data_IF_564032675302
#
_entry.id   IF_564032675302
#
_cell.length_a   1.000
_cell.length_b   1.000
_cell.length_c   1.000
_cell.angle_alpha   90.00
_cell.angle_beta   90.00
_cell.angle_gamma   90.00
#
_symmetry.space_group_name_H-M   'P 1'
#
loop_
_entity.id
_entity.type
_entity.pdbx_description
1 polymer ?
#
# COMPACT_ATOMS: atom_id res chain seq x y z
N UNK A 1 20.59 21.59 0.43
CA UNK A 1 21.02 19.86 0.81
C UNK A 1 19.65 19.48 1.17
N UNK A 2 19.21 18.31 0.71
CA UNK A 2 17.96 17.60 1.72
C UNK A 2 18.20 16.84 2.84
N UNK A 3 17.61 17.28 3.79
CA UNK A 3 17.44 16.68 5.06
C UNK A 3 17.92 15.05 5.22
N UNK A 4 18.48 14.27 5.97
CA UNK A 4 19.03 13.44 5.50
C UNK A 4 19.06 12.40 7.13
N UNK A 5 17.68 11.43 7.00
CA UNK A 5 17.65 10.95 8.39
C UNK A 5 18.28 9.22 8.13
N UNK A 6 19.29 8.81 9.16
CA UNK A 6 19.86 7.75 9.23
C UNK A 6 19.18 6.56 10.42
N UNK A 7 18.67 5.92 10.07
CA UNK A 7 17.65 4.79 10.78
C UNK A 7 19.00 3.44 10.61
N UNK A 8 18.73 3.01 12.26
CA UNK A 8 19.55 1.68 12.27
C UNK A 8 18.53 0.49 13.00
N UNK A 9 17.54 0.65 13.22
CA UNK A 9 16.81 -0.20 13.15
C UNK A 9 15.98 -0.94 12.11
N UNK A 10 15.54 -1.73 11.96
CA UNK A 10 14.98 -2.70 10.77
C UNK A 10 15.32 -3.96 10.38
N UNK A 11 15.27 -4.08 9.36
CA UNK A 11 15.26 -5.66 8.51
C UNK A 11 15.37 -5.71 7.35
N UNK A 12 16.07 -6.07 6.43
CA UNK A 12 16.11 -6.50 4.90
C UNK A 12 16.29 -7.84 4.60
N UNK A 13 14.71 -8.22 4.30
CA UNK A 13 14.25 -9.78 3.88
C UNK A 13 15.17 -9.78 2.74
N UNK A 14 15.97 -10.32 1.75
CA UNK A 14 16.14 -10.62 0.40
C UNK A 14 15.36 -11.89 -0.18
N UNK A 15 14.64 -11.64 -0.74
CA UNK A 15 14.00 -12.52 -1.41
C UNK A 15 14.50 -12.83 -2.77
N UNK A 16 14.23 -14.14 -3.58
CA UNK A 16 14.20 -14.26 -5.05
C UNK A 16 12.96 -13.70 -5.61
N UNK A 17 13.20 -13.38 -7.37
CA UNK A 17 12.10 -12.91 -7.97
C UNK A 17 12.33 -11.31 -7.68
N UNK A 18 13.04 -10.46 -7.38
CA UNK A 18 12.60 -8.38 -7.84
C UNK A 18 12.14 -8.46 -9.06
N UNK A 19 11.41 -7.88 -9.60
CA UNK A 19 11.15 -7.49 -10.97
C UNK A 19 12.88 -6.65 -11.34
N UNK A 20 12.41 -7.31 -12.51
CA UNK A 20 14.03 -6.11 -13.33
C UNK A 20 13.11 -5.02 -14.25
N UNK A 21 14.16 -4.08 -14.15
CA UNK A 21 13.63 -3.22 -14.88
C UNK A 21 13.29 -2.51 -16.23
N UNK A 22 12.02 -3.72 -16.54
CA UNK A 22 11.84 -3.82 -17.66
C UNK A 22 10.58 -4.00 -18.11
N UNK A 23 9.58 -3.03 -19.13
CA UNK A 23 8.05 -3.56 -19.23
C UNK A 23 7.98 -4.66 -20.13
N UNK A 24 6.79 -4.95 -19.73
CA UNK A 24 6.02 -6.35 -20.50
C UNK A 24 4.75 -6.11 -20.93
N UNK A 25 4.36 -6.63 -21.51
CA UNK A 25 2.86 -6.75 -22.07
C UNK A 25 2.34 -7.88 -21.89
N UNK A 26 0.79 -7.88 -21.48
CA UNK A 26 -0.03 -8.51 -21.41
C UNK A 26 -1.14 -8.85 -22.00
N UNK A 27 -2.09 -9.56 -22.28
CA UNK A 27 -3.57 -9.83 -22.73
C UNK A 27 -4.50 -8.93 -21.51
N UNK A 28 -4.93 -7.38 -21.82
CA UNK A 28 -5.44 -6.93 -21.41
C UNK A 28 -7.12 -7.44 -21.44
N UNK A 29 -7.93 -7.42 -20.30
CA UNK A 29 -9.00 -8.22 -19.85
C UNK A 29 -9.96 -7.07 -20.62
N UNK A 30 -11.58 -7.61 -20.58
CA UNK A 30 -12.19 -6.32 -21.08
C UNK A 30 -13.08 -6.28 -20.05
N UNK A 31 -13.34 -6.99 -19.19
CA UNK A 31 -13.75 -6.85 -17.97
C UNK A 31 -12.68 -6.38 -16.62
N UNK A 32 -13.36 -4.62 -15.70
CA UNK A 32 -12.37 -4.64 -14.71
C UNK A 32 -13.30 -4.45 -13.72
N UNK A 33 -13.04 -4.62 -12.14
CA UNK A 33 -13.50 -4.22 -11.14
C UNK A 33 -13.03 -3.52 -10.31
N UNK A 34 -13.45 -2.35 -9.50
CA UNK A 34 -13.45 -1.61 -8.39
C UNK A 34 -13.62 -2.46 -7.23
N UNK A 35 -13.05 -2.42 -6.37
CA UNK A 35 -12.81 -2.76 -5.13
C UNK A 35 -12.63 -2.30 -4.15
N UNK A 36 -13.62 -1.94 -3.24
CA UNK A 36 -13.83 -1.15 -2.08
C UNK A 36 -12.72 -1.40 -0.93
N UNK A 37 -12.67 -2.77 -0.93
CA UNK A 37 -11.87 -3.16 0.60
C UNK A 37 -10.47 -2.43 0.36
N UNK A 38 -9.70 -1.90 -0.77
CA UNK A 38 -8.46 -1.03 -0.99
C UNK A 38 -8.40 -0.18 -0.58
N UNK A 39 -9.96 0.69 0.23
CA UNK A 39 -10.10 1.87 0.72
C UNK A 39 -10.20 2.17 2.47
N UNK A 40 -9.31 1.22 3.17
CA UNK A 40 -9.60 1.43 4.59
C UNK A 40 -10.87 2.24 5.51
N UNK A 41 -11.42 1.56 6.61
CA UNK A 41 -12.19 2.74 7.05
C UNK A 41 -13.47 3.04 6.74
N UNK A 42 -13.96 2.96 5.21
CA UNK A 42 -15.19 3.28 5.02
C UNK A 42 -16.17 2.46 4.39
N UNK A 43 -17.07 2.96 4.61
CA UNK A 43 -18.26 1.88 3.85
C UNK A 43 -18.71 2.32 2.53
N UNK A 44 -19.40 1.67 1.50
CA UNK A 44 -19.13 1.59 -0.15
C UNK A 44 -20.89 1.84 0.14
N UNK A 45 -21.06 3.01 -0.62
CA UNK A 45 -22.55 2.74 -0.92
C UNK A 45 -22.62 2.80 -2.29
N UNK A 46 -22.62 2.06 -3.13
CA UNK A 46 -22.95 1.60 -4.86
C UNK A 46 -24.32 2.60 -5.21
N UNK A 47 -23.64 3.27 -6.01
CA UNK A 47 -24.46 4.71 -6.66
C UNK A 47 -25.09 4.34 -8.19
N UNK A 48 -24.58 2.71 -8.68
CA UNK A 48 -24.83 2.01 -10.23
C UNK A 48 -25.42 1.06 -9.78
N UNK A 49 -26.15 0.69 -11.25
CA UNK A 49 -26.66 -0.90 -11.16
C UNK A 49 -25.98 -1.36 -12.39
N UNK A 50 -26.55 -2.96 -12.41
CA UNK A 50 -26.13 -3.64 -13.37
C UNK A 50 -26.86 -2.84 -15.04
N UNK A 51 -26.53 -3.15 -15.90
CA UNK A 51 -26.83 -2.56 -17.01
C UNK A 51 -26.62 -1.02 -16.87
N UNK A 52 -26.41 0.04 -16.58
CA UNK A 52 -26.11 1.01 -16.61
C UNK A 52 -24.61 1.33 -17.06
N UNK A 53 -24.76 2.37 -17.81
CA UNK A 53 -23.34 2.85 -19.09
C UNK A 53 -22.10 3.96 -18.26
N UNK A 54 -21.30 3.55 -17.92
CA UNK A 54 -20.53 4.67 -17.41
C UNK A 54 -19.36 4.99 -18.15
N UNK A 55 -18.68 6.59 -17.86
CA UNK A 55 -17.77 6.79 -18.39
C UNK A 55 -16.20 6.54 -17.11
N UNK A 56 -15.31 6.74 -17.93
CA UNK A 56 -14.19 7.08 -17.11
C UNK A 56 -14.33 8.30 -16.44
N UNK A 57 -13.92 7.74 -15.10
CA UNK A 57 -14.32 9.00 -14.03
C UNK A 57 -15.68 9.29 -13.37
N UNK A 58 -17.14 8.43 -13.72
CA UNK A 58 -17.94 8.32 -13.06
C UNK A 58 -18.01 7.24 -11.79
N UNK A 59 -18.43 8.16 -11.08
CA UNK A 59 -18.51 7.40 -9.57
C UNK A 59 -19.41 6.04 -9.85
N UNK A 60 -18.60 4.56 -9.00
CA UNK A 60 -19.11 3.49 -9.08
C UNK A 60 -19.88 3.29 -7.78
N UNK A 61 -18.82 3.78 -6.66
CA UNK A 61 -19.55 3.70 -5.34
C UNK A 61 -19.36 5.05 -4.67
N UNK A 62 -20.19 5.20 -3.38
CA UNK A 62 -19.13 6.18 -2.71
C UNK A 62 -18.95 6.29 -1.15
N UNK A 63 -18.50 7.01 -0.68
CA UNK A 63 -18.54 6.56 1.24
C UNK A 63 -19.80 6.81 1.80
N UNK A 64 -20.50 6.09 2.62
CA UNK A 64 -21.74 6.09 3.01
C UNK A 64 -21.96 7.48 3.71
N UNK A 65 -20.88 7.97 4.72
CA UNK A 65 -20.87 8.77 5.99
C UNK A 65 -20.86 9.91 5.15
N UNK A 66 -19.98 9.83 4.50
CA UNK A 66 -19.30 11.37 3.00
C UNK A 66 -19.65 10.55 1.88
N UNK A 67 -20.77 11.38 1.44
CA UNK A 67 -21.31 10.72 0.20
C UNK A 67 -20.60 11.10 -1.10
N UNK A 68 -19.95 12.75 -0.65
CA UNK A 68 -19.23 13.58 -1.65
C UNK A 68 -17.79 12.72 -2.00
N UNK A 69 -17.93 11.57 -0.97
CA UNK A 69 -16.28 11.24 -0.99
C UNK A 69 -16.86 9.83 -2.43
N UNK A 70 -16.11 10.38 -3.35
CA UNK A 70 -16.64 9.18 -4.82
C UNK A 70 -15.87 8.97 -5.04
N UNK A 71 -15.79 7.34 -5.73
CA UNK A 71 -14.77 6.59 -6.19
C UNK A 71 -15.28 6.09 -7.51
N UNK A 72 -14.46 6.21 -8.38
CA UNK A 72 -14.30 6.91 -10.10
C UNK A 72 -14.43 5.23 -10.76
N UNK A 73 -14.59 5.13 -11.51
CA UNK A 73 -14.72 3.79 -12.79
C UNK A 73 -13.66 4.32 -13.49
N UNK A 74 -12.39 3.36 -13.10
CA UNK A 74 -11.22 2.99 -14.24
C UNK A 74 -11.12 3.20 -15.79
N UNK A 75 -12.67 2.94 -16.12
CA UNK A 75 -13.16 2.49 -17.70
C UNK A 75 -14.50 3.59 -17.91
N UNK A 76 -14.53 3.30 -19.64
CA UNK A 76 -16.11 3.75 -19.67
C UNK A 76 -16.35 2.22 -20.68
N UNK A 77 -17.62 1.92 -20.15
CA UNK A 77 -18.61 0.80 -20.21
C UNK A 77 -19.80 0.07 -19.73
N UNK A 78 -20.07 -1.19 -19.37
CA UNK A 78 -21.19 -1.49 -19.04
C UNK A 78 -21.20 -1.81 -17.73
N UNK A 79 -21.41 -1.69 -17.03
CA UNK A 79 -21.76 -2.12 -15.44
C UNK A 79 -22.61 -3.40 -15.33
N UNK A 80 -21.66 -4.92 -15.14
CA UNK A 80 -22.24 -5.98 -15.51
C UNK A 80 -22.17 -6.84 -14.33
N UNK A 81 -21.64 -5.93 -13.61
CA UNK A 81 -22.15 -6.74 -11.71
C UNK A 81 -21.98 -6.24 -10.59
N UNK A 82 -22.29 -6.14 -9.66
CA UNK A 82 -22.48 -5.26 -8.54
C UNK A 82 -22.25 -7.05 -7.40
N UNK A 83 -20.85 -7.34 -7.27
CA UNK A 83 -20.46 -8.27 -6.27
C UNK A 83 -21.23 -7.83 -4.81
N UNK A 84 -21.57 -8.97 -4.21
CA UNK A 84 -22.16 -8.85 -2.59
C UNK A 84 -21.71 -10.12 -1.97
N UNK A 85 -20.81 -9.96 -0.95
CA UNK A 85 -20.37 -11.35 0.14
C UNK A 85 -21.74 -11.46 1.06
N UNK A 86 -20.94 -11.96 2.11
CA UNK A 86 -22.08 -11.58 3.57
C UNK A 86 -22.51 -10.49 3.75
N UNK A 87 -23.38 -10.41 4.79
CA UNK A 87 -24.02 -9.47 5.23
C UNK A 87 -24.01 -8.29 4.27
N UNK A 88 -24.37 -9.02 2.78
CA UNK A 88 -24.84 -7.62 1.39
C UNK A 88 -23.33 -6.62 1.63
N UNK A 89 -22.17 -7.18 2.06
CA UNK A 89 -20.81 -6.28 2.00
C UNK A 89 -20.39 -6.21 0.56
N UNK A 90 -20.54 -4.72 0.02
CA UNK A 90 -19.83 -5.02 -1.50
C UNK A 90 -18.65 -4.86 -1.54
N UNK A 91 -18.31 -6.66 -2.49
CA UNK A 91 -16.86 -6.97 -2.69
C UNK A 91 -16.48 -6.58 -4.00
N UNK A 92 -16.91 -6.09 -5.29
CA UNK A 92 -16.52 -5.50 -5.87
C UNK A 92 -17.70 -4.77 -6.80
N UNK A 93 -17.64 -4.06 -8.13
CA UNK A 93 -18.10 -3.50 -8.76
C UNK A 93 -17.51 -3.86 -10.36
N UNK A 94 -17.92 -4.44 -11.30
CA UNK A 94 -17.29 -4.67 -12.31
C UNK A 94 -18.35 -3.72 -13.71
N UNK A 95 -16.95 -3.51 -14.35
CA UNK A 95 -17.44 -2.87 -15.98
C UNK A 95 -17.05 -3.84 -16.98
N UNK A 96 -17.50 -3.54 -17.88
CA UNK A 96 -16.92 -4.84 -19.47
C UNK A 96 -16.52 -3.30 -19.98
N UNK A 97 -15.35 -3.42 -20.27
CA UNK A 97 -14.86 -1.92 -20.58
C UNK A 97 -15.34 -1.83 -22.30
N UNK A 98 -15.75 -0.49 -22.79
CA UNK A 98 -15.78 -0.47 -24.32
C UNK A 98 -14.65 -0.36 -24.87
N UNK A 99 -14.64 -0.76 -26.27
CA UNK A 99 -13.57 -0.43 -27.21
C UNK A 99 -12.74 0.69 -27.30
N UNK A 100 -13.67 1.54 -27.39
CA UNK A 100 -13.02 2.99 -27.33
C UNK A 100 -13.66 4.14 -26.02
N UNK A 101 -12.64 4.46 -25.58
CA UNK A 101 -12.88 4.79 -24.17
C UNK A 101 -13.30 6.26 -24.02
N UNK A 102 -14.67 6.31 -23.14
CA UNK A 102 -15.00 7.79 -22.99
C UNK A 102 -14.64 8.31 -21.41
N UNK A 103 -14.36 9.58 -21.66
CA UNK A 103 -14.33 10.03 -20.12
C UNK A 103 -15.01 11.05 -19.98
N UNK A 104 -15.17 11.60 -18.38
CA UNK A 104 -15.85 12.58 -17.75
C UNK A 104 -14.47 13.35 -17.87
N UNK A 105 -15.04 14.57 -18.38
CA UNK A 105 -14.40 15.50 -18.74
C UNK A 105 -14.41 17.05 -17.33
N UNK A 106 -13.42 17.18 -16.74
CA UNK A 106 -13.33 17.74 -15.27
C UNK A 106 -12.75 18.79 -15.57
N UNK A 107 -12.20 18.84 -16.92
CA UNK A 107 -11.37 20.49 -17.59
C UNK A 107 -10.43 20.16 -16.97
N UNK A 108 -9.41 20.76 -17.93
CA UNK A 108 -7.88 20.82 -17.09
C UNK A 108 -7.12 22.45 -16.33
N UNK A 109 -5.98 22.13 -15.43
CA UNK A 109 -6.71 23.41 -14.29
C UNK A 109 -5.42 23.37 -14.10
N UNK A 110 -4.82 24.52 -14.32
CA UNK A 110 -3.50 25.37 -13.78
C UNK A 110 -3.41 25.45 -12.29
N UNK A 111 -2.47 24.06 -11.57
CA UNK A 111 -2.71 24.26 -9.92
C UNK A 111 -1.99 25.27 -9.52
N UNK A 112 -0.86 26.63 -10.16
CA UNK A 112 -0.42 27.77 -9.82
C UNK A 112 -1.79 28.40 -9.22
N UNK A 113 -2.48 28.30 -10.07
CA UNK A 113 -3.63 29.49 -9.97
C UNK A 113 -5.08 28.90 -8.58
N UNK A 114 -4.99 27.66 -8.55
CA UNK A 114 -5.96 27.05 -7.50
C UNK A 114 -5.11 27.22 -5.90
N UNK A 115 -6.64 27.73 -5.06
CA UNK A 115 -5.95 27.17 -3.88
C UNK A 115 -6.39 26.04 -3.41
N UNK A 116 -6.26 25.76 -1.81
CA UNK A 116 -6.42 24.30 -1.03
C UNK A 116 -7.78 23.81 -1.50
N UNK A 117 -8.80 24.75 -1.03
CA UNK A 117 -10.43 24.13 -1.46
C UNK A 117 -10.66 23.99 -2.63
N UNK A 118 -10.11 24.73 -3.85
CA UNK A 118 -10.28 23.91 -5.32
C UNK A 118 -9.49 22.80 -5.47
N UNK A 119 -8.53 23.03 -5.00
CA UNK A 119 -7.91 21.35 -5.20
C UNK A 119 -8.50 20.27 -4.62
N UNK A 120 -9.01 20.14 -3.49
CA UNK A 120 -9.88 19.40 -2.81
C UNK A 120 -10.99 19.18 -3.05
N UNK A 121 -11.98 20.28 -4.01
CA UNK A 121 -13.28 20.25 -4.42
C UNK A 121 -12.69 19.31 -5.79
N UNK A 122 -11.38 19.36 -6.44
CA UNK A 122 -11.47 18.74 -7.77
C UNK A 122 -11.12 17.64 -7.85
N UNK A 123 -10.71 17.06 -6.46
CA UNK A 123 -10.76 16.01 -6.35
C UNK A 123 -11.67 15.22 -5.64
N UNK A 124 -12.57 15.83 -5.07
CA UNK A 124 -13.87 14.87 -4.46
C UNK A 124 -14.56 14.81 -5.79
N UNK A 125 -14.98 15.71 -7.01
CA UNK A 125 -15.57 15.98 -7.74
C UNK A 125 -15.38 14.42 -9.17
N UNK A 126 -13.85 14.20 -9.11
CA UNK A 126 -13.60 13.79 -9.70
C UNK A 126 -13.23 12.08 -9.38
N UNK A 127 -13.36 11.57 -8.17
CA UNK A 127 -13.43 10.78 -7.41
C UNK A 127 -12.37 9.89 -6.86
N UNK A 128 -11.17 10.98 -7.13
CA UNK A 128 -9.82 10.98 -6.82
C UNK A 128 -9.16 10.75 -4.83
N UNK A 129 -9.99 11.89 -3.94
CA UNK A 129 -9.98 12.15 -2.58
C UNK A 129 -9.80 10.74 -2.14
N UNK A 130 -10.88 9.72 -1.95
CA UNK A 130 -10.76 8.55 -1.45
C UNK A 130 -9.33 7.85 -1.73
N UNK A 131 -8.00 7.97 -2.26
CA UNK A 131 -7.06 7.60 -2.34
C UNK A 131 -5.76 8.57 -1.24
N UNK A 132 -6.66 9.63 -0.39
CA UNK A 132 -5.89 10.14 0.49
C UNK A 132 -6.11 9.71 1.94
N UNK A 133 -5.24 8.80 2.67
CA UNK A 133 -5.20 8.21 3.80
C UNK A 133 -4.95 9.09 5.17
N UNK A 134 -5.36 8.91 6.18
CA UNK A 134 -4.94 9.77 7.24
C UNK A 134 -4.10 8.90 8.15
N UNK A 135 -3.49 9.28 9.36
CA UNK A 135 -3.13 8.97 10.60
C UNK A 135 -3.59 10.16 11.37
N UNK A 136 -3.79 9.84 12.97
CA UNK A 136 -4.14 8.20 13.68
C UNK A 136 -5.08 7.27 12.18
N UNK A 137 -4.88 6.17 12.99
CA UNK A 137 -6.08 5.51 12.58
C UNK A 137 -5.68 4.03 11.12
N UNK A 138 -4.75 5.27 10.61
CA UNK A 138 -4.38 4.29 9.26
C UNK A 138 -5.58 4.00 8.22
N UNK A 139 -6.58 4.73 7.90
CA UNK A 139 -7.40 4.84 6.75
C UNK A 139 -7.86 5.88 6.36
N UNK A 140 -9.01 5.47 5.52
CA UNK A 140 -9.06 7.04 4.05
C UNK A 140 -9.81 7.92 4.90
N UNK A 141 -9.26 9.40 4.67
CA UNK A 141 -9.62 10.58 5.42
C UNK A 141 -10.96 10.82 4.69
N UNK A 142 -11.78 11.85 5.32
CA UNK A 142 -12.87 12.37 4.92
C UNK A 142 -12.67 14.05 5.29
N UNK A 143 -13.67 14.67 4.24
CA UNK A 143 -13.47 15.84 3.57
C UNK A 143 -13.38 17.47 5.28
N UNK A 144 -13.92 16.67 6.39
CA UNK A 144 -14.09 17.57 6.94
C UNK A 144 -12.48 17.45 7.84
N UNK A 145 -11.72 17.03 7.95
CA UNK A 145 -10.95 16.51 8.08
C UNK A 145 -9.50 17.43 7.95
N UNK A 146 -9.28 18.08 8.47
CA UNK A 146 -8.11 19.19 7.97
C UNK A 146 -6.76 18.70 8.65
N UNK A 147 -6.03 18.51 8.02
CA UNK A 147 -4.26 17.98 8.05
C UNK A 147 -3.49 18.79 9.08
N UNK A 148 -2.79 18.70 9.32
CA UNK A 148 -1.27 19.49 9.79
C UNK A 148 -0.23 19.42 8.95
N UNK A 149 0.14 18.45 8.17
CA UNK A 149 0.72 18.02 7.20
C UNK A 149 0.59 16.84 6.03
N UNK A 150 1.12 16.84 5.37
CA UNK A 150 0.90 15.73 4.18
C UNK A 150 1.73 15.00 3.58
N UNK A 151 1.95 13.52 3.85
CA UNK A 151 2.82 12.90 3.66
C UNK A 151 3.38 12.36 2.48
N UNK A 152 3.94 11.97 1.71
CA UNK A 152 3.69 11.15 0.06
C UNK A 152 5.71 10.22 0.78
N UNK A 153 5.50 8.87 0.36
CA UNK A 153 6.82 8.11 0.84
C UNK A 153 6.97 7.00 -0.29
N UNK A 154 7.81 7.96 -1.22
CA UNK A 154 8.11 7.37 -3.00
C UNK A 154 9.44 6.34 -2.35
N UNK A 155 9.91 6.23 -1.18
CA UNK A 155 10.69 4.73 -0.62
C UNK A 155 9.63 3.60 -1.16
N UNK A 156 10.24 2.87 -1.57
CA UNK A 156 9.10 1.37 -1.41
C UNK A 156 10.76 0.26 -1.18
N UNK A 157 10.83 -0.12 -0.02
CA UNK A 157 11.80 -1.10 0.76
C UNK A 157 11.21 -2.27 1.58
N UNK A 158 10.34 -2.50 0.89
CA UNK A 158 9.71 -3.91 1.15
C UNK A 158 10.11 -4.90 0.72
N UNK A 159 10.25 -6.40 0.92
CA UNK A 159 10.85 -7.01 0.26
C UNK A 159 9.72 -7.24 -1.41
N UNK A 160 11.10 -7.55 -2.29
CA UNK A 160 9.87 -7.37 -3.35
C UNK A 160 9.48 -6.36 -3.84
N UNK A 161 9.04 -5.53 -3.58
CA UNK A 161 8.36 -4.12 -3.60
C UNK A 161 8.82 -3.65 -5.13
N UNK A 162 7.95 -2.71 -6.04
CA UNK A 162 7.92 -2.32 -6.88
C UNK A 162 9.02 -0.87 -6.21
N UNK A 163 9.89 -0.91 -7.44
CA UNK A 163 10.36 0.48 -7.59
C UNK A 163 9.54 1.40 -8.13
N UNK A 164 9.91 2.77 -7.16
CA UNK A 164 9.08 4.04 -7.22
C UNK A 164 10.01 4.64 -8.34
N UNK A 165 10.97 4.46 -8.83
CA UNK A 165 11.43 5.50 -9.64
C UNK A 165 12.11 5.00 -11.22
N UNK A 166 11.33 3.45 -11.32
CA UNK A 166 10.98 3.30 -12.24
C UNK A 166 9.66 3.64 -13.23
N UNK A 167 8.58 3.35 -12.30
CA UNK A 167 7.73 3.92 -12.48
C UNK A 167 7.23 5.37 -12.84
N UNK A 168 8.16 6.32 -12.05
CA UNK A 168 8.35 7.80 -12.45
C UNK A 168 8.66 8.33 -13.49
N UNK A 169 9.69 7.25 -14.13
CA UNK A 169 10.35 7.78 -15.45
C UNK A 169 9.61 8.26 -16.66
N UNK A 170 7.71 7.75 -16.89
CA UNK A 170 7.32 8.44 -17.93
C UNK A 170 6.14 9.23 -17.07
N UNK A 171 6.44 10.21 -15.88
CA UNK A 171 5.24 10.58 -15.19
C UNK A 171 5.50 11.47 -14.39
N UNK A 172 6.91 11.98 -14.65
CA UNK A 172 7.92 12.63 -13.94
C UNK A 172 6.51 14.28 -13.70
N UNK A 173 6.15 14.86 -14.82
CA UNK A 173 5.09 15.97 -15.26
C UNK A 173 4.57 15.52 -13.81
N UNK A 174 3.29 14.93 -14.33
CA UNK A 174 1.95 14.67 -13.48
C UNK A 174 2.39 14.48 -11.93
N UNK A 175 3.54 13.89 -11.50
CA UNK A 175 3.76 13.47 -10.29
C UNK A 175 4.23 15.18 -9.75
N UNK A 176 4.88 15.72 -10.23
CA UNK A 176 5.17 17.05 -9.69
C UNK A 176 3.83 17.92 -9.92
N UNK A 177 2.82 18.17 -10.81
CA UNK A 177 1.78 18.85 -10.63
C UNK A 177 0.97 18.04 -9.43
N UNK A 178 1.17 17.11 -8.69
CA UNK A 178 0.66 16.04 -7.73
C UNK A 178 0.43 16.61 -6.73
N UNK A 179 1.86 16.75 -6.60
CA UNK A 179 2.52 17.50 -5.55
C UNK A 179 2.25 18.78 -5.39
N UNK A 180 2.40 19.37 -6.19
CA UNK A 180 2.26 20.98 -6.40
C UNK A 180 0.45 21.16 -5.88
N UNK A 181 -0.16 20.54 -6.55
CA UNK A 181 -1.62 20.08 -5.57
C UNK A 181 -2.08 19.64 -4.47
N UNK A 182 -1.41 18.64 -3.59
CA UNK A 182 -1.19 18.78 -2.20
C UNK A 182 -0.55 19.79 -1.55
N UNK A 183 0.63 20.41 -1.74
CA UNK A 183 0.75 21.61 -1.10
C UNK A 183 0.12 22.87 -0.80
N UNK A 184 -1.01 23.19 -1.88
CA UNK A 184 -1.72 23.90 -1.83
C UNK A 184 -3.04 23.77 -0.58
N UNK A 185 -2.76 22.42 -0.39
CA UNK A 185 -3.99 22.04 0.36
C UNK A 185 -3.08 22.18 1.66
N UNK A 186 -2.06 21.55 2.37
CA UNK A 186 -1.34 21.57 3.45
C UNK A 186 0.09 21.87 3.09
N UNK A 187 1.58 22.08 4.24
CA UNK A 187 2.61 21.25 4.11
C UNK A 187 2.73 20.00 3.88
N UNK A 188 3.74 20.27 2.86
CA UNK A 188 3.87 18.21 1.75
C UNK A 188 5.05 18.19 2.23
N UNK A 189 5.86 16.82 2.76
CA UNK A 189 6.79 15.95 2.99
C UNK A 189 6.43 15.27 1.56
N UNK A 190 8.10 15.12 1.49
CA UNK A 190 8.10 14.12 0.49
C UNK A 190 9.44 12.64 0.48
N UNK A 191 9.02 11.71 0.99
CA UNK A 191 10.64 10.81 1.86
C UNK A 191 11.18 10.11 0.49
N UNK A 192 12.15 9.84 0.58
CA UNK A 192 12.83 9.78 -0.48
C UNK A 192 14.16 8.56 0.05
N UNK A 193 14.53 7.52 -0.94
CA UNK A 193 15.74 6.74 -0.06
C UNK A 193 16.76 6.79 -0.62
N UNK A 194 18.15 6.89 -0.01
CA UNK A 194 19.32 7.36 -0.23
C UNK A 194 19.80 6.86 -2.00
N UNK A 195 19.52 5.63 -2.16
CA UNK A 195 19.37 5.15 -4.03
C UNK A 195 18.73 5.98 -4.49
N UNK A 196 17.53 6.60 -4.46
CA UNK A 196 17.00 7.38 -5.38
C UNK A 196 17.52 8.69 -5.95
N UNK A 197 17.95 8.73 -6.94
CA UNK A 197 18.57 9.97 -8.08
C UNK A 197 17.69 10.47 -8.81
N UNK A 198 16.68 10.11 -9.52
CA UNK A 198 15.63 11.35 -10.91
C UNK A 198 16.00 12.34 -9.69
N UNK A 199 16.01 13.64 -10.76
CA UNK A 199 15.81 14.90 -10.18
C UNK A 199 14.25 15.19 -10.00
N UNK A 200 13.19 14.29 -10.68
CA UNK A 200 11.96 14.44 -10.02
C UNK A 200 11.70 13.97 -8.35
N UNK A 201 12.76 13.37 -8.15
CA UNK A 201 12.63 13.32 -6.48
C UNK A 201 13.37 13.98 -5.62
N UNK A 202 14.92 13.98 -6.10
CA UNK A 202 15.93 14.64 -5.33
C UNK A 202 15.66 16.48 -5.24
N UNK A 203 14.84 16.87 -6.38
CA UNK A 203 14.62 18.34 -7.05
C UNK A 203 13.06 18.66 -6.90
N UNK A 204 12.00 17.91 -6.06
CA UNK A 204 10.60 18.06 -6.04
C UNK A 204 10.57 19.68 -5.48
N UNK A 205 9.30 20.53 -6.49
CA UNK A 205 9.59 21.70 -5.78
C UNK A 205 7.99 21.76 -4.87
N UNK A 206 7.78 22.59 -4.49
CA UNK A 206 7.19 22.90 -3.83
C UNK A 206 6.45 22.19 -2.47
N UNK A 207 7.60 21.34 -2.14
CA UNK A 207 7.39 20.11 -1.06
C UNK A 207 8.85 19.94 -0.56
N UNK A 208 8.80 19.24 1.00
CA UNK A 208 10.16 19.27 1.89
C UNK A 208 10.58 18.15 1.69
N UNK A 209 11.96 17.67 0.98
CA UNK A 209 12.30 16.23 0.41
C UNK A 209 13.41 16.11 1.65
N UNK A 210 12.94 14.86 2.14
CA UNK A 210 14.26 14.16 3.42
C UNK A 210 14.37 12.65 3.01
N UNK A 211 15.73 12.53 2.85
CA UNK A 211 16.60 11.30 2.60
C UNK A 211 16.23 10.35 4.02
N UNK A 212 15.49 9.34 3.66
CA UNK A 212 15.66 8.40 4.77
C UNK A 212 16.23 7.19 4.34
N UNK A 213 17.52 7.18 5.16
CA UNK A 213 18.70 5.94 5.00
C UNK A 213 18.93 5.21 6.16
N UNK A 214 18.59 3.62 5.82
CA UNK A 214 18.70 2.70 6.73
C UNK A 214 17.38 1.37 6.08
N UNK A 215 17.47 0.48 6.54
CA UNK A 215 16.98 -1.39 6.18
C UNK A 215 14.97 -0.25 6.60
N UNK A 216 14.52 -1.49 5.55
CA UNK A 216 13.08 -1.66 5.45
C UNK A 216 12.85 -1.54 7.20
N UNK A 217 11.70 -1.00 7.97
CA UNK A 217 10.58 -0.20 6.96
C UNK A 217 11.17 1.39 7.33
N UNK A 218 12.22 1.93 6.93
CA UNK A 218 12.21 2.95 6.45
C UNK A 218 11.32 4.09 5.33
N UNK A 219 10.77 3.09 4.96
CA UNK A 219 10.06 3.60 3.33
C UNK A 219 8.18 3.43 4.18
N UNK A 220 8.43 2.79 5.30
CA UNK A 220 6.65 3.35 6.04
C UNK A 220 7.07 4.72 6.30
N UNK A 221 5.54 5.12 5.40
CA UNK A 221 5.27 6.71 5.80
C UNK A 221 4.93 7.02 7.14
N UNK A 222 4.68 6.04 8.12
CA UNK A 222 4.00 6.54 9.82
C UNK A 222 5.99 6.50 10.38
N UNK A 223 6.70 5.82 9.80
CA UNK A 223 8.15 6.25 9.96
C UNK A 223 8.41 7.19 9.46
N UNK A 224 8.01 7.83 8.98
CA UNK A 224 8.76 9.31 8.04
C UNK A 224 8.02 10.39 9.20
N UNK A 225 6.31 10.41 9.56
CA UNK A 225 5.72 11.07 9.74
C UNK A 225 6.38 11.58 11.55
N UNK A 226 6.86 9.94 12.48
CA UNK A 226 7.52 9.65 13.73
C UNK A 226 8.17 10.75 13.72
N UNK A 227 9.51 10.67 12.29
CA UNK A 227 10.21 11.25 12.81
C UNK A 227 10.37 13.02 11.90
N UNK A 228 9.60 13.25 11.49
CA UNK A 228 10.03 14.72 10.51
C UNK A 228 8.27 15.48 11.68
N UNK A 229 7.44 14.87 11.65
CA UNK A 229 6.01 15.71 12.12
C UNK A 229 4.98 14.61 12.96
N UNK A 230 5.98 13.96 14.04
CA UNK A 230 4.79 12.75 15.10
C UNK A 230 3.39 13.83 15.19
N UNK A 231 2.26 12.31 15.29
CA UNK A 231 1.29 12.76 15.39
C UNK A 231 0.37 12.90 16.94
N UNK A 232 0.29 13.60 17.70
CA UNK A 232 -0.49 13.86 18.93
C UNK A 232 -1.91 13.20 18.91
N UNK A 233 -2.71 13.45 19.95
CA UNK A 233 -4.29 13.30 20.38
C UNK A 233 -4.74 14.59 19.84
N UNK A 234 -5.87 14.40 18.76
CA UNK A 234 -6.35 15.58 18.12
C UNK A 234 -6.16 16.34 16.97
N UNK A 235 -4.60 15.84 16.67
CA UNK A 235 -4.00 15.96 15.40
C UNK A 235 -4.26 15.00 14.36
N UNK A 236 -4.36 15.64 12.86
CA UNK A 236 -4.38 14.63 11.94
C UNK A 236 -3.32 14.98 10.51
N UNK A 237 -2.22 14.08 10.20
CA UNK A 237 -1.52 14.25 8.91
C UNK A 237 -2.40 13.22 7.90
N UNK A 238 -2.21 13.66 7.02
CA UNK A 238 -2.63 12.69 5.37
C UNK A 238 -1.61 11.97 4.99
N UNK A 239 -1.66 11.34 4.46
CA UNK A 239 -0.59 10.11 3.61
C UNK A 239 -1.14 10.16 2.31
N UNK A 240 -0.48 9.91 1.66
CA UNK A 240 -0.48 10.03 0.37
C UNK A 240 0.24 8.87 -0.65
N UNK A 241 -0.33 7.46 -1.29
CA UNK A 241 0.67 6.96 -1.79
C UNK A 241 1.22 7.74 -3.59
N UNK A 242 2.19 7.33 -3.67
CA UNK A 242 2.98 8.13 -4.48
C UNK A 242 2.65 8.11 -5.98
N UNK A 243 1.86 7.17 -6.25
CA UNK A 243 0.97 6.78 -7.70
C UNK A 243 -0.03 7.25 -7.50
N UNK A 244 -0.86 7.29 -6.34
CA UNK A 244 -2.14 8.49 -6.25
C UNK A 244 -1.37 10.34 -6.95
N UNK A 245 -0.16 10.38 -6.32
CA UNK A 245 -0.06 11.74 -6.51
C UNK A 245 -0.06 11.82 -8.45
N UNK A 246 0.37 11.01 -8.90
CA UNK A 246 0.42 11.41 -10.33
C UNK A 246 -0.86 10.99 -10.75
N UNK A 247 -2.16 9.95 -10.38
CA UNK A 247 -3.43 10.37 -10.60
C UNK A 247 -3.79 11.93 -10.39
N UNK A 248 -3.20 12.33 -9.27
CA UNK A 248 -4.10 13.73 -9.28
C UNK A 248 -3.66 14.61 -9.92
N UNK A 249 -2.09 14.56 -10.42
CA UNK A 249 -1.58 15.11 -11.49
C UNK A 249 -2.09 15.13 -12.93
N UNK A 250 -2.53 14.08 -13.40
CA UNK A 250 -3.01 13.67 -14.45
C UNK A 250 -4.09 14.29 -14.75
N UNK A 251 -4.95 14.74 -13.55
CA UNK A 251 -6.54 15.26 -13.36
C UNK A 251 -6.04 16.49 -13.92
N UNK A 252 -5.25 17.33 -13.12
CA UNK A 252 -5.34 18.64 -13.30
C UNK A 252 -4.52 18.92 -15.44
N UNK A 253 -3.33 18.21 -15.23
CA UNK A 253 -2.71 18.34 -16.56
C UNK A 253 -3.93 18.07 -17.82
N UNK A 254 -4.88 17.10 -17.48
CA UNK A 254 -5.42 16.68 -18.37
C UNK A 254 -6.87 16.49 -18.36
N UNK A 255 -7.82 16.98 -17.64
CA UNK A 255 -8.83 16.63 -16.89
C UNK A 255 -9.79 15.84 -16.84
N UNK A 256 -8.96 14.54 -17.13
CA UNK A 256 -9.47 13.38 -16.94
C UNK A 256 -8.98 12.20 -15.90
N UNK A 257 -9.69 11.46 -15.34
CA UNK A 257 -9.39 10.36 -14.75
C UNK A 257 -8.85 9.72 -15.30
N UNK A 258 -7.18 8.93 -15.24
CA UNK A 258 -6.64 8.02 -15.46
C UNK A 258 -5.67 7.05 -14.37
N UNK A 259 -6.20 6.15 -14.28
CA UNK A 259 -5.71 4.99 -13.19
C UNK A 259 -5.10 4.27 -13.63
N UNK A 260 -4.18 4.63 -14.80
CA UNK A 260 -2.98 3.57 -15.00
C UNK A 260 -2.06 3.92 -14.31
N UNK A 261 -1.20 2.43 -13.52
CA UNK A 261 0.01 2.34 -12.94
C UNK A 261 1.19 1.57 -13.66
N UNK A 262 1.50 1.72 -13.12
CA UNK A 262 3.28 0.26 -13.07
C UNK A 262 3.19 -0.48 -12.23
N UNK A 263 3.24 -1.69 -12.43
CA UNK A 263 2.55 -2.87 -11.66
C UNK A 263 3.95 -3.63 -11.71
N UNK A 264 4.82 -3.90 -10.63
CA UNK A 264 5.52 -5.01 -10.56
C UNK A 264 5.08 -6.38 -10.46
N UNK A 265 5.19 -7.61 -11.20
CA UNK A 265 4.93 -8.75 -11.26
C UNK A 265 6.31 -9.37 -10.58
N UNK A 266 6.38 -9.78 -9.15
CA UNK A 266 7.80 -10.29 -8.79
C UNK A 266 7.32 -11.56 -8.10
N UNK A 267 8.52 -12.43 -7.16
CA UNK A 267 8.11 -13.75 -6.61
C UNK A 267 9.25 -14.67 -7.38
N UNK A 268 9.60 -15.22 -6.37
CA UNK A 268 10.20 -16.61 -6.93
C UNK A 268 9.33 -17.92 -7.79
N UNK A 269 8.37 -17.70 -7.66
CA UNK A 269 7.47 -18.71 -8.72
C UNK A 269 7.02 -18.08 -10.09
N UNK A 270 7.80 -16.53 -10.18
CA UNK A 270 7.34 -15.91 -11.53
C UNK A 270 8.38 -16.41 -12.33
N UNK A 271 8.16 -16.81 -13.72
CA UNK A 271 9.37 -17.01 -14.63
C UNK A 271 10.17 -15.90 -15.14
N UNK A 272 9.67 -14.96 -14.95
CA UNK A 272 10.01 -13.44 -15.75
C UNK A 272 9.64 -12.58 -14.66
N UNK A 273 9.99 -12.13 -13.49
CA UNK A 273 9.64 -10.82 -12.77
C UNK A 273 9.78 -9.54 -13.49
N UNK A 274 9.11 -8.48 -14.15
CA UNK A 274 9.44 -7.60 -14.37
C UNK A 274 8.05 -6.64 -14.34
N UNK A 275 7.96 -5.19 -15.29
CA UNK A 275 6.90 -4.59 -14.73
C UNK A 275 5.90 -4.78 -16.02
N UNK A 276 4.50 -4.45 -15.49
CA UNK A 276 3.64 -4.17 -16.31
C UNK A 276 2.99 -2.90 -16.04
N UNK A 277 2.55 -2.22 -17.10
CA UNK A 277 0.87 -0.96 -17.08
C UNK A 277 -0.35 -1.21 -17.03
N UNK A 278 -0.94 -1.37 -15.84
CA UNK A 278 -2.40 -1.87 -15.56
C UNK A 278 -3.06 -0.83 -15.45
N UNK A 279 -4.35 -1.15 -15.47
CA UNK A 279 -5.12 -0.02 -14.78
C UNK A 279 -5.52 -0.62 -13.71
N UNK A 280 -6.68 0.45 -12.63
CA UNK A 280 -7.03 -0.23 -10.96
C UNK A 280 -8.14 -1.10 -11.74
N UNK A 281 -7.94 -2.52 -10.60
CA UNK A 281 -9.30 -3.08 -11.41
C UNK A 281 -9.10 -4.14 -12.22
N UNK A 282 -7.96 -3.86 -12.88
CA UNK A 282 -7.47 -5.05 -13.96
C UNK A 282 -7.79 -6.72 -13.09
N UNK A 283 -8.22 -7.37 -13.67
CA UNK A 283 -7.48 -9.29 -13.38
C UNK A 283 -6.35 -9.50 -13.09
N UNK A 284 -6.16 -9.74 -11.99
CA UNK A 284 -4.67 -10.30 -11.62
C UNK A 284 -3.81 -11.79 -12.90
N UNK A 285 -5.27 -12.60 -12.74
CA UNK A 285 -4.74 -13.38 -13.68
C UNK A 285 -4.30 -13.19 -15.22
N UNK A 286 -4.75 -12.25 -15.79
CA UNK A 286 -4.39 -11.26 -16.71
C UNK A 286 -2.36 -11.11 -16.64
N UNK A 287 -2.53 -10.78 -15.78
CA UNK A 287 -1.60 -10.10 -15.26
C UNK A 287 0.03 -11.71 -15.23
N UNK A 288 -0.91 -12.36 -14.76
CA UNK A 288 0.28 -13.52 -14.75
C UNK A 288 0.12 -14.59 -15.86
N UNK A 289 -0.63 -14.47 -16.73
CA UNK A 289 -0.74 -15.55 -17.93
C UNK A 289 -0.08 -16.00 -18.57
N UNK A 290 0.50 -17.54 -18.47
CA UNK A 290 1.58 -17.43 -19.00
C UNK A 290 2.67 -17.69 -18.25
N UNK A 291 3.12 -16.72 -17.04
CA UNK A 291 4.28 -15.91 -16.64
C UNK A 291 4.59 -16.85 -15.32
N UNK A 292 3.74 -17.82 -14.70
CA UNK A 292 4.33 -18.44 -13.32
C UNK A 292 4.97 -19.89 -13.92
N UNK A 293 6.09 -20.08 -13.16
CA UNK A 293 6.61 -21.27 -13.32
C UNK A 293 5.32 -22.67 -12.75
N UNK A 294 5.13 -23.01 -12.13
CA UNK A 294 4.11 -23.79 -11.59
C UNK A 294 2.50 -22.87 -11.67
N UNK A 295 1.40 -23.40 -11.98
CA UNK A 295 -0.11 -22.85 -11.61
C UNK A 295 -0.57 -23.48 -9.87
N UNK A 296 -0.12 -24.16 -10.00
CA UNK A 296 -0.40 -25.27 -8.53
C UNK A 296 0.48 -25.05 -7.38
N UNK A 297 0.23 -24.72 -6.28
CA UNK A 297 0.91 -24.57 -4.95
C UNK A 297 1.39 -23.68 -4.52
N UNK A 298 0.92 -22.40 -5.47
CA UNK A 298 1.47 -21.29 -5.39
C UNK A 298 0.95 -20.13 -4.67
N UNK A 299 1.33 -19.47 -3.59
CA UNK A 299 0.28 -18.05 -2.98
C UNK A 299 0.55 -16.82 -3.37
N UNK A 300 -0.46 -16.37 -4.24
CA UNK A 300 -0.75 -15.30 -5.09
C UNK A 300 -0.82 -14.03 -4.31
N UNK A 301 0.05 -13.24 -3.92
CA UNK A 301 -0.60 -12.04 -3.15
C UNK A 301 -0.71 -10.55 -3.62
N UNK A 302 -1.72 -9.96 -3.80
CA UNK A 302 -2.29 -8.74 -3.78
C UNK A 302 -1.10 -7.75 -3.39
N UNK A 303 0.03 -7.30 -3.44
CA UNK A 303 0.77 -6.66 -2.60
C UNK A 303 2.86 -7.30 -2.44
N UNK A 304 2.89 -6.54 -1.71
CA UNK A 304 4.62 -7.32 -1.08
C UNK A 304 3.72 -8.62 -0.13
N UNK A 305 4.96 -9.42 0.17
CA UNK A 305 4.85 -10.41 1.20
C UNK A 305 4.90 -10.33 2.92
N UNK A 306 4.80 -8.95 3.13
CA UNK A 306 4.56 -8.49 4.34
C UNK A 306 3.05 -7.60 4.67
N UNK A 307 2.88 -7.62 3.93
CA UNK A 307 1.22 -6.47 4.50
C UNK A 307 0.33 -6.43 3.21
N UNK A 308 0.39 -7.21 1.71
CA UNK A 308 -0.15 -7.71 0.87
C UNK A 308 -0.78 -8.99 1.51
N UNK A 309 -2.55 -8.97 0.40
CA UNK A 309 -3.44 -9.82 0.62
C UNK A 309 -3.32 -11.23 0.02
N UNK A 310 -3.82 -12.36 0.48
CA UNK A 310 -4.11 -13.44 -0.35
C UNK A 310 -5.09 -13.63 -1.46
N UNK A 311 -4.56 -13.65 -2.73
CA UNK A 311 -5.56 -13.93 -3.70
C UNK A 311 -5.41 -14.82 -4.72
N UNK A 312 -6.61 -14.88 -5.91
CA UNK A 312 -6.88 -15.61 -6.79
C UNK A 312 -6.18 -14.87 -8.00
N UNK A 313 -6.28 -15.61 -9.71
CA UNK A 313 -6.47 -15.20 -10.41
C UNK A 313 -7.58 -14.43 -10.73
N UNK A 314 -9.01 -14.44 -9.99
CA UNK A 314 -9.85 -14.27 -10.08
C UNK A 314 -10.01 -12.80 -9.63
N UNK A 315 -9.31 -12.41 -8.90
CA UNK A 315 -9.22 -11.32 -8.03
C UNK A 315 -8.63 -10.23 -9.20
N UNK A 316 -8.68 -8.90 -8.22
CA UNK A 316 -8.36 -7.76 -9.13
C UNK A 316 -7.65 -6.96 -8.70
N UNK A 317 -6.48 -6.16 -9.32
CA UNK A 317 -5.27 -5.04 -8.84
C UNK A 317 -6.38 -4.30 -8.27
N UNK A 318 -5.83 -3.68 -6.47
CA UNK A 318 -6.18 -3.10 -5.55
C UNK A 318 -5.91 -1.50 -6.30
N UNK A 319 -6.75 -0.40 -5.58
CA UNK A 319 -6.53 1.07 -5.83
C UNK A 319 -4.99 1.26 -5.36
N UNK A 320 -4.17 0.77 -4.16
CA UNK A 320 -3.09 1.17 -3.96
C UNK A 320 -1.80 -0.27 -4.29
N UNK A 321 -2.20 -1.48 -5.43
CA UNK A 321 -1.93 -2.27 -5.05
C UNK A 321 -0.43 -1.77 -6.55
N UNK A 322 0.59 -1.78 -5.42
CA UNK A 322 2.08 -1.72 -6.35
C UNK A 322 2.80 -2.54 -7.11
N UNK A 323 2.39 -3.70 -6.46
CA UNK A 323 3.12 -4.97 -6.74
C UNK A 323 2.07 -6.58 -6.72
N UNK A 324 2.46 -7.26 -7.80
CA UNK A 324 1.65 -8.40 -7.58
C UNK A 324 2.90 -9.83 -7.05
N UNK A 325 2.78 -10.11 -6.12
CA UNK A 325 4.03 -11.35 -5.40
C UNK A 325 3.49 -12.80 -5.71
N UNK A 326 4.14 -13.63 -5.95
CA UNK A 326 4.12 -15.00 -6.38
C UNK A 326 5.30 -16.31 -5.48
N UNK A 327 4.66 -16.28 -4.98
CA UNK A 327 5.67 -17.13 -3.63
C UNK A 327 5.00 -19.26 -3.75
N UNK A 328 5.83 -19.74 -3.36
CA UNK A 328 5.63 -21.12 -3.01
C UNK A 328 4.68 -21.27 -1.61
N UNK A 329 3.24 -22.12 -1.44
CA UNK A 329 2.42 -21.94 -0.75
C UNK A 329 3.25 -22.69 0.53
N UNK A 330 3.56 -23.97 -0.06
CA UNK A 330 4.58 -24.81 0.78
C UNK A 330 3.43 -25.65 1.39
N UNK A 331 2.60 -26.39 0.94
CA UNK A 331 1.67 -27.30 1.35
C UNK A 331 2.32 -28.81 0.76
N UNK A 332 3.48 -29.16 0.09
CA UNK A 332 3.80 -30.12 -0.11
C UNK A 332 5.20 -30.74 0.59
N UNK A 333 5.63 -29.70 1.58
CA UNK A 333 7.11 -30.14 2.12
C UNK A 333 6.73 -30.18 3.35
N UNK A 334 7.10 -31.54 3.63
CA UNK A 334 7.32 -32.79 4.23
C UNK A 334 8.48 -32.96 5.10
N UNK A 335 8.67 -32.11 6.60
CA UNK A 335 9.94 -32.11 7.18
C UNK A 335 9.93 -32.94 8.12
N UNK A 336 10.36 -34.35 7.90
CA UNK A 336 10.35 -35.31 9.18
C UNK A 336 12.50 -34.49 9.78
N UNK A 337 11.68 -34.45 11.19
CA UNK A 337 13.23 -34.34 12.32
C UNK A 337 13.24 -32.74 11.67
N UNK A 338 12.68 -31.47 10.76
CA UNK A 338 13.24 -30.85 10.28
C UNK A 338 13.73 -29.71 11.33
N UNK A 339 13.35 -29.63 12.67
CA UNK A 339 13.70 -28.32 13.57
C UNK A 339 15.38 -28.88 13.77
N UNK A 340 16.26 -30.25 13.40
CA UNK A 340 17.28 -30.25 13.36
C UNK A 340 18.20 -30.09 12.38
N UNK A 341 17.59 -29.91 11.04
CA UNK A 341 18.32 -29.77 9.73
C UNK A 341 19.25 -28.30 9.92
N UNK A 342 20.40 -28.45 9.04
CA UNK A 342 20.88 -27.23 9.50
C UNK A 342 20.43 -25.99 8.73
N UNK A 343 19.64 -26.01 7.81
CA UNK A 343 18.46 -24.97 7.19
C UNK A 343 19.35 -23.68 6.10
N UNK A 344 20.33 -24.20 5.45
CA UNK A 344 20.82 -23.39 4.36
C UNK A 344 20.47 -22.45 3.35
N UNK A 345 18.82 -22.85 3.35
CA UNK A 345 17.61 -22.51 1.99
C UNK A 345 17.01 -21.02 3.19
N UNK A 346 17.27 -21.55 4.25
CA UNK A 346 16.07 -20.89 5.02
C UNK A 346 16.78 -19.55 5.60
N UNK A 347 15.80 -18.38 5.47
CA UNK A 347 16.31 -17.07 6.38
C UNK A 347 16.15 -17.23 7.87
N UNK A 348 17.20 -16.57 9.00
CA UNK A 348 17.80 -16.64 9.73
C UNK A 348 18.02 -15.59 10.26
N UNK A 349 16.72 -15.08 11.54
CA UNK A 349 17.19 -13.34 12.01
C UNK A 349 17.75 -13.85 13.12
N UNK A 350 17.89 -14.30 13.97
CA UNK A 350 18.66 -14.56 15.40
C UNK A 350 20.19 -15.79 15.16
N UNK A 351 20.24 -16.09 13.88
CA UNK A 351 21.15 -17.23 13.74
C UNK A 351 20.66 -18.80 13.73
N UNK A 352 19.74 -19.14 13.96
CA UNK A 352 18.91 -20.33 14.57
C UNK A 352 19.36 -21.67 13.52
N UNK A 353 19.71 -20.92 12.10
CA UNK A 353 19.93 -21.68 11.10
C UNK A 353 21.30 -21.39 10.94
N UNK A 354 21.67 -22.54 10.06
CA UNK A 354 23.81 -21.66 9.38
C UNK A 354 23.33 -21.49 8.02
N UNK A 355 22.06 -20.97 7.35
CA UNK A 355 22.26 -19.73 5.98
C UNK A 355 22.73 -18.59 6.54
N UNK A 356 22.98 -17.97 8.00
CA UNK A 356 23.93 -16.96 8.20
C UNK A 356 25.31 -16.89 7.64
N UNK A 357 26.13 -18.34 7.51
CA UNK A 357 27.19 -18.81 7.12
C UNK A 357 27.62 -18.68 5.66
N UNK A 358 26.18 -17.86 4.98
CA UNK A 358 26.19 -18.54 3.41
C UNK A 358 26.27 -16.82 2.95
N UNK A 359 27.24 -15.51 3.59
CA UNK A 359 26.61 -14.01 2.98
C UNK A 359 25.42 -13.35 2.97
N UNK A 360 25.60 -13.02 2.10
CA UNK A 360 24.46 -12.31 1.22
C UNK A 360 24.09 -13.37 0.02
N UNK A 361 22.70 -13.60 0.11
CA UNK A 361 22.07 -14.61 0.08
C UNK A 361 21.09 -14.24 -0.34
N UNK A 362 20.27 -14.21 -1.46
CA UNK A 362 18.40 -14.10 -1.99
C UNK A 362 17.89 -15.35 -1.71
N UNK A 363 16.53 -15.87 -0.54
CA UNK A 363 15.73 -16.69 -0.55
C UNK A 363 14.67 -17.13 -1.60
N UNK A 364 13.95 -18.30 -1.71
CA UNK A 364 12.88 -18.19 -2.11
C UNK A 364 12.30 -19.27 -1.01
N UNK A 365 11.34 -18.15 -0.18
CA UNK A 365 10.67 -18.42 0.81
C UNK A 365 9.14 -19.00 0.71
N UNK A 366 8.95 -19.65 1.27
CA UNK A 366 7.70 -20.49 1.38
C UNK A 366 6.56 -19.49 2.42
N UNK A 367 5.01 -19.97 1.90
CA UNK A 367 3.93 -19.40 3.16
C UNK A 367 3.94 -19.93 4.34
N UNK A 368 4.42 -20.77 4.68
CA UNK A 368 4.30 -21.31 5.94
C UNK A 368 5.03 -21.17 7.11
N UNK A 369 4.00 -21.09 8.48
CA UNK A 369 4.54 -20.22 9.23
C UNK A 369 5.37 -21.24 10.09
N UNK A 370 6.62 -21.14 10.34
CA UNK A 370 7.67 -21.82 11.07
C UNK A 370 7.50 -21.78 12.56
N UNK A 371 6.39 -22.40 13.24
CA UNK A 371 5.86 -22.58 14.63
C UNK A 371 4.41 -22.71 14.55
N UNK A 372 4.33 -22.38 15.59
CA UNK A 372 2.83 -22.33 16.10
C UNK A 372 2.66 -21.27 16.95
N UNK A 373 1.39 -20.79 17.27
CA UNK A 373 1.08 -19.58 17.60
C UNK A 373 1.21 -19.48 19.41
N UNK A 374 1.72 -18.56 20.26
CA UNK A 374 1.56 -18.86 21.57
C UNK A 374 1.36 -17.40 22.26
N UNK A 375 1.42 -17.53 23.43
CA UNK A 375 1.21 -16.06 24.05
C UNK A 375 2.42 -15.43 24.50
N UNK A 376 2.61 -14.24 23.94
CA UNK A 376 2.90 -13.28 23.65
C UNK A 376 4.43 -13.07 24.78
N UNK A 377 5.23 -12.96 24.42
CA UNK A 377 6.36 -12.95 25.59
C UNK A 377 7.08 -11.90 25.24
N UNK A 378 7.59 -10.82 25.97
CA UNK A 378 8.33 -9.90 25.79
C UNK A 378 9.83 -10.20 25.60
N UNK A 379 10.57 -10.32 24.24
CA UNK A 379 11.26 -10.54 23.61
C UNK A 379 12.51 -9.75 23.43
N UNK A 380 12.27 -8.40 23.31
CA UNK A 380 12.80 -7.40 22.85
C UNK A 380 13.23 -7.19 21.20
N UNK A 381 12.61 -8.21 20.75
CA UNK A 381 12.80 -8.17 19.12
C UNK A 381 12.36 -7.35 18.43
N UNK A 382 11.17 -7.17 18.71
CA UNK A 382 10.32 -5.83 17.95
C UNK A 382 10.82 -4.49 18.21
N UNK A 383 11.61 -4.28 19.70
CA UNK A 383 12.45 -2.90 19.39
C UNK A 383 13.48 -2.97 18.29
N UNK A 384 14.29 -4.50 17.69
CA UNK A 384 15.25 -4.10 16.48
C UNK A 384 14.79 -3.59 14.96
N UNK A 385 13.59 -3.81 14.74
CA UNK A 385 12.67 -3.85 13.76
C UNK A 385 11.91 -2.84 13.42
N UNK A 386 11.69 -1.86 14.66
CA UNK A 386 10.81 -1.05 14.85
C UNK A 386 11.40 0.50 14.94
N UNK A 387 11.84 1.20 14.00
CA UNK A 387 12.78 2.82 13.76
C UNK A 387 11.82 3.61 14.17
N UNK A 388 11.21 3.45 15.26
CA UNK A 388 9.83 4.35 15.62
C UNK A 388 10.46 4.56 17.31
N UNK A 389 9.96 5.45 18.39
CA UNK A 389 9.87 6.17 19.27
C UNK A 389 8.68 5.99 19.86
N UNK A 390 8.87 4.89 19.82
CA UNK A 390 7.30 3.69 20.35
C UNK A 390 7.62 2.91 21.05
N UNK A 391 7.03 2.57 22.84
CA UNK A 391 7.15 0.99 23.09
C UNK A 391 6.27 0.20 22.65
N UNK A 392 6.53 -0.47 21.14
CA UNK A 392 6.07 -1.51 20.60
C UNK A 392 5.75 -3.14 21.04
N UNK A 393 6.33 -3.50 21.95
CA UNK A 393 6.19 -4.88 22.66
C UNK A 393 5.13 -4.00 23.66
N UNK A 394 5.03 -3.23 24.63
CA UNK A 394 4.08 -2.77 25.75
C UNK A 394 2.63 -2.68 25.17
N UNK A 395 2.78 -1.59 24.30
CA UNK A 395 1.36 -1.37 23.41
C UNK A 395 0.98 -2.03 22.66
N UNK A 396 1.78 -3.35 21.97
CA UNK A 396 0.66 -4.81 21.57
C UNK A 396 0.04 -5.54 22.71
N UNK A 397 0.84 -5.18 24.11
CA UNK A 397 0.35 -5.77 25.27
C UNK A 397 -1.31 -4.90 25.54
N UNK A 398 -0.90 -3.71 25.69
CA UNK A 398 -2.01 -2.90 25.86
C UNK A 398 -3.11 -2.84 24.91
N UNK A 399 -2.93 -3.24 23.83
CA UNK A 399 -3.88 -3.40 22.89
C UNK A 399 -4.72 -4.85 23.30
N UNK A 400 -3.75 -5.93 23.95
CA UNK A 400 -4.46 -7.20 23.67
C UNK A 400 -5.50 -7.35 24.81
N UNK A 401 -4.66 -6.66 26.15
CA UNK A 401 -5.30 -6.22 27.17
C UNK A 401 -6.64 -5.35 27.02
N UNK A 402 -6.51 -4.10 26.06
CA UNK A 402 -7.60 -3.42 25.74
C UNK A 402 -7.66 -1.90 26.86
N UNK A 403 -6.56 -2.12 27.42
CA UNK A 403 -6.27 -0.77 27.95
C UNK A 403 -6.06 0.41 27.20
N UNK A 404 -7.08 1.75 27.09
CA UNK A 404 -6.85 2.29 25.92
C UNK A 404 -6.14 3.14 26.75
N UNK A 405 -5.88 3.90 27.64
CA UNK A 405 -5.22 5.35 28.15
C UNK A 405 -3.47 4.51 28.20
N UNK A 406 -3.30 3.26 28.50
CA UNK A 406 -1.77 2.50 27.92
C UNK A 406 -1.53 2.50 26.74
N UNK A 407 -2.61 2.76 25.52
CA UNK A 407 -2.52 3.00 23.98
C UNK A 407 -2.14 4.00 23.63
N UNK A 408 -2.81 4.66 24.37
CA UNK A 408 -2.23 6.45 23.99
C UNK A 408 -1.05 6.51 24.41
N UNK A 409 -0.68 6.53 26.18
CA UNK A 409 0.89 6.83 26.45
C UNK A 409 1.98 5.80 26.02
N UNK A 410 1.14 5.13 24.90
CA UNK A 410 2.62 4.61 24.22
C UNK A 410 3.04 4.71 23.02
N UNK A 411 2.11 5.15 22.22
CA UNK A 411 2.26 6.09 20.84
C UNK A 411 1.24 5.47 19.70
N UNK A 412 -0.06 4.81 19.82
CA UNK A 412 -0.83 3.77 19.54
C UNK A 412 -1.29 5.45 18.46
N UNK A 413 -1.66 6.23 18.69
CA UNK A 413 -1.89 7.55 17.39
C UNK A 413 -1.18 7.75 16.14
N UNK A 414 0.67 7.35 16.61
CA UNK A 414 1.74 6.92 15.33
C UNK A 414 1.62 6.01 14.59
N UNK A 415 1.29 4.95 14.69
CA UNK A 415 1.70 4.01 14.23
C UNK A 415 0.46 3.37 13.10
N UNK A 416 0.92 2.19 12.43
CA UNK A 416 -0.29 1.64 10.99
C UNK A 416 0.21 0.28 11.45
N UNK A 417 -0.94 -0.48 11.01
CA UNK A 417 -0.40 -2.26 11.06
C UNK A 417 0.49 -2.35 10.38
N UNK A 418 0.99 -1.77 9.10
CA UNK A 418 2.31 -1.82 8.21
C UNK A 418 3.37 -1.70 9.26
N UNK A 419 3.53 -1.24 9.90
CA UNK A 419 4.48 -0.73 11.16
C UNK A 419 4.89 -2.15 11.63
N UNK A 420 4.15 -2.54 12.44
CA UNK A 420 4.30 -4.02 12.81
C UNK A 420 4.59 -5.76 11.98
N UNK A 421 4.54 -5.35 10.78
CA UNK A 421 4.93 -6.46 10.00
C UNK A 421 6.05 -7.14 10.07
N UNK A 422 7.69 -6.11 9.80
CA UNK A 422 8.55 -7.13 10.56
C UNK A 422 8.85 -6.94 11.80
N UNK A 423 7.96 -6.78 12.87
CA UNK A 423 7.79 -7.04 13.76
C UNK A 423 7.00 -8.84 13.88
N UNK A 424 5.94 -8.84 13.58
CA UNK A 424 5.03 -9.90 13.68
C UNK A 424 5.90 -11.06 12.33
N UNK A 425 7.07 -10.74 11.68
CA UNK A 425 7.71 -11.74 11.18
C UNK A 425 8.70 -12.13 11.64
N UNK A 426 9.33 -11.44 13.06
CA UNK A 426 10.52 -12.14 13.46
C UNK A 426 9.69 -12.56 14.77
N UNK A 427 8.75 -12.24 15.64
CA UNK A 427 7.60 -12.64 16.39
C UNK A 427 7.82 -14.35 16.39
N UNK A 428 8.54 -14.50 18.03
CA UNK A 428 8.81 -16.16 18.11
C UNK A 428 7.62 -16.50 18.62
N UNK A 429 6.43 -15.63 19.25
CA UNK A 429 5.34 -16.29 19.81
C UNK A 429 4.03 -16.11 18.29
N UNK A 430 4.37 -16.02 17.24
CA UNK A 430 3.84 -16.27 16.06
C UNK A 430 2.61 -15.03 16.19
N UNK A 431 2.14 -14.33 16.62
CA UNK A 431 1.20 -13.38 17.04
C UNK A 431 0.84 -12.27 15.42
N UNK A 432 -0.82 -12.84 14.62
CA UNK A 432 -1.15 -11.47 13.76
C UNK A 432 -0.67 -9.98 14.56
N UNK A 433 -0.16 -9.52 14.44
CA UNK A 433 0.34 -8.06 15.25
C UNK A 433 -0.07 -6.97 14.35
N UNK A 434 -0.14 -7.49 12.86
CA UNK A 434 -0.85 -6.25 12.19
C UNK A 434 -2.57 -6.21 12.32
N UNK A 435 -3.10 -7.61 13.07
CA UNK A 435 -4.70 -7.49 13.15
C UNK A 435 -4.87 -6.84 14.23
N UNK A 436 -3.96 -7.27 15.33
CA UNK A 436 -3.84 -6.66 16.65
C UNK A 436 -4.18 -5.11 17.04
N UNK A 437 -3.26 -4.45 16.29
CA UNK A 437 -2.96 -3.13 15.71
C UNK A 437 -4.04 -2.43 15.23
N UNK A 438 -4.45 -2.76 13.85
CA UNK A 438 -6.12 -2.96 13.72
C UNK A 438 -6.96 -3.03 14.45
N UNK A 439 -7.25 -4.09 14.94
CA UNK A 439 -8.46 -3.83 15.80
C UNK A 439 -8.39 -2.85 17.16
N UNK A 440 -6.97 -2.59 17.57
CA UNK A 440 -7.10 -1.47 18.64
C UNK A 440 -7.04 -0.26 17.76
N UNK A 441 -6.70 0.10 16.55
CA UNK A 441 -7.16 1.52 16.31
C UNK A 441 -8.97 1.92 15.91
N UNK A 442 -8.98 0.51 15.30
CA UNK A 442 -10.97 0.40 15.20
C UNK A 442 -11.47 0.70 16.50
N UNK A 443 -10.98 -0.10 17.97
CA UNK A 443 -11.70 0.36 18.87
C UNK A 443 -11.08 1.74 19.03
N UNK A 444 -10.12 2.11 19.35
CA UNK A 444 -9.80 3.72 19.66
C UNK A 444 -10.67 4.69 18.37
N UNK A 445 -10.90 4.47 17.81
CA UNK A 445 -11.76 5.57 16.69
C UNK A 445 -12.95 5.29 17.24
N UNK A 446 -13.44 4.36 17.85
CA UNK A 446 -15.12 4.60 18.27
C UNK A 446 -15.07 5.20 19.67
N UNK A 447 -14.04 4.93 20.78
CA UNK A 447 -14.15 5.88 21.58
C UNK A 447 -14.04 7.58 21.25
N UNK A 448 -13.15 7.89 20.19
CA UNK A 448 -12.76 9.00 20.17
C UNK A 448 -13.55 9.65 18.92
N UNK A 449 -14.97 9.15 18.28
CA UNK A 449 -15.87 9.33 17.52
C UNK A 449 -17.38 10.45 18.86
#
# INVERSE_FOLDING_TARGET
MANVIKLSKGLDINLKGKALEKMMTFAKGTELALTPDAFVGMTPKVVVKEGDLVKAGDALFVNKQYPDVKFASPVSGQVTAVIRGERRKVLCVKVKADPQQQYVDFGKKEVSRLDGEAVLKSLLDAGLFGYIDQLPYAISTNPETKPKAIFVSALRDKPLAADFEFELQRNEADFQTGLTALSKVAKTYLGIGRQQSSSALTQAKDVEVTVFDGPCPAGNVSVQVNHLDPVNKGEVVWTVDPTAVIFFGRLFNTGKVDLRRVIAVAGSEVKTPAYVEALVGEQIGNLLAGNLKEERNVRIINGNVLTGKPCTTDDYVGGHTSEITVIPEGNDADEFLGWILPRFKQFSVNRSYFSWLCGKKSYALDARIKGGERHMIMSGEYDKVLPMDIYGEYLIKAIIAGDIDRQEALGIYEVSPEDFALAEFVDSSKLELQRIVREGLDILRKENA
#
